data_IF_737298143601
#
_entry.id   IF_737298143601
#
_cell.length_a   1.000
_cell.length_b   1.000
_cell.length_c   1.000
_cell.angle_alpha   90.00
_cell.angle_beta   90.00
_cell.angle_gamma   90.00
#
_symmetry.space_group_name_H-M   'P 1'
#
loop_
_entity.id
_entity.type
_entity.pdbx_description
1 polymer ?
#
# COMPACT_ATOMS: atom_id res chain seq x y z
N UNK A 1 7.62 -13.45 1.53
CA UNK A 1 7.61 -12.67 2.49
C UNK A 1 9.25 -12.88 3.83
N UNK A 2 8.87 -14.28 3.92
CA UNK A 2 10.26 -15.00 4.93
C UNK A 2 11.56 -14.47 4.18
N UNK A 3 11.51 -15.18 2.73
CA UNK A 3 12.95 -14.83 1.64
C UNK A 3 13.48 -13.43 1.54
N UNK A 4 12.24 -12.31 1.93
CA UNK A 4 12.66 -10.63 1.33
C UNK A 4 13.27 -10.58 2.48
N UNK A 5 12.65 -10.75 3.66
CA UNK A 5 13.02 -10.36 4.89
C UNK A 5 15.05 -11.23 5.23
N UNK A 6 14.89 -12.29 4.67
CA UNK A 6 16.47 -13.00 4.52
C UNK A 6 17.41 -12.02 3.96
N UNK A 7 16.76 -11.68 2.89
CA UNK A 7 17.50 -11.41 1.80
C UNK A 7 18.49 -10.09 2.22
N UNK A 8 17.23 -9.05 3.18
CA UNK A 8 17.46 -7.91 3.99
C UNK A 8 18.45 -7.61 4.96
N UNK A 9 18.39 -8.81 5.53
CA UNK A 9 19.68 -9.01 6.66
C UNK A 9 21.16 -9.76 5.96
N UNK A 10 20.83 -9.97 5.05
CA UNK A 10 22.00 -10.85 4.69
C UNK A 10 22.98 -9.41 3.81
N UNK A 11 21.57 -8.44 3.07
CA UNK A 11 22.46 -7.20 2.49
C UNK A 11 22.86 -6.34 3.93
N UNK A 12 22.73 -6.77 4.64
CA UNK A 12 22.87 -5.62 6.02
C UNK A 12 22.06 -4.27 6.09
N UNK A 13 20.82 -4.37 5.34
CA UNK A 13 19.99 -3.31 5.47
C UNK A 13 19.38 -2.57 6.05
N UNK A 14 19.62 -1.64 6.41
CA UNK A 14 18.92 -0.83 7.86
C UNK A 14 17.93 0.18 7.51
N UNK A 15 17.14 0.72 8.48
CA UNK A 15 16.23 2.44 8.29
C UNK A 15 15.46 1.87 6.59
N UNK A 16 15.77 2.92 6.49
CA UNK A 16 15.01 3.64 4.95
C UNK A 16 15.10 2.44 3.92
N UNK A 17 16.76 2.34 3.78
CA UNK A 17 17.01 1.12 2.84
C UNK A 17 16.15 -0.17 3.24
N UNK A 18 16.42 -0.38 4.29
CA UNK A 18 15.56 -1.87 4.54
C UNK A 18 13.82 -1.98 4.06
N UNK A 19 13.51 -0.59 4.24
CA UNK A 19 11.61 -0.65 4.04
C UNK A 19 11.66 -0.67 2.59
N UNK A 20 12.55 0.32 1.51
CA UNK A 20 12.57 -0.06 0.21
C UNK A 20 12.83 -0.93 -0.57
N UNK A 21 13.77 -2.04 0.16
CA UNK A 21 14.30 -2.87 -0.82
C UNK A 21 13.06 -4.26 -0.10
N UNK A 22 12.34 -4.30 0.83
CA UNK A 22 11.36 -5.12 1.41
C UNK A 22 10.08 -4.40 0.35
N UNK A 23 9.80 -3.61 -0.05
CA UNK A 23 8.59 -3.27 -0.87
C UNK A 23 8.93 -3.35 -2.25
N UNK A 24 10.59 -3.41 -2.79
CA UNK A 24 10.69 -3.83 -3.76
C UNK A 24 11.04 -5.51 -4.19
N UNK A 25 11.26 -6.21 -3.31
CA UNK A 25 11.52 -7.45 -3.30
C UNK A 25 10.00 -8.15 -3.01
N UNK A 26 8.96 -7.47 -2.10
CA UNK A 26 7.50 -8.37 -2.30
C UNK A 26 7.21 -8.02 -3.66
N UNK A 27 7.00 -6.90 -3.89
CA UNK A 27 6.73 -7.08 -5.13
C UNK A 27 6.85 -7.46 -6.60
N UNK A 28 8.45 -8.09 -6.27
CA UNK A 28 8.82 -8.94 -7.42
C UNK A 28 8.10 -10.35 -7.26
N UNK A 29 8.28 -10.73 -5.34
CA UNK A 29 7.68 -12.19 -5.03
C UNK A 29 6.60 -12.18 -5.87
N UNK A 30 5.58 -10.83 -5.72
CA UNK A 30 4.07 -11.41 -5.82
C UNK A 30 3.46 -10.98 -7.46
N UNK A 31 4.46 -10.36 -8.33
CA UNK A 31 4.28 -10.73 -9.51
C UNK A 31 5.62 -9.82 -10.33
N UNK A 32 6.21 -10.62 -11.10
CA UNK A 32 7.44 -9.59 -12.13
C UNK A 32 6.66 -8.90 -12.98
N UNK A 33 5.28 -8.84 -13.31
CA UNK A 33 4.73 -7.65 -14.27
C UNK A 33 3.54 -6.80 -13.04
N UNK A 34 3.26 -6.69 -11.90
CA UNK A 34 2.52 -5.80 -11.55
C UNK A 34 2.65 -4.54 -10.93
N UNK A 35 2.50 -4.23 -12.29
CA UNK A 35 2.30 -2.85 -12.08
C UNK A 35 0.57 -2.06 -12.05
N UNK A 36 0.00 -4.01 -11.57
CA UNK A 36 -0.87 -4.11 -10.90
C UNK A 36 -1.66 -3.94 -9.63
N UNK A 37 -1.93 -2.94 -8.93
CA UNK A 37 -2.15 -2.54 -7.57
C UNK A 37 -3.17 -3.75 -6.93
N UNK A 38 -2.49 -4.05 -6.13
CA UNK A 38 -3.79 -5.01 -5.32
C UNK A 38 -5.15 -4.81 -4.90
N UNK A 39 -6.00 -5.91 -4.79
CA UNK A 39 -7.67 -4.99 -4.73
C UNK A 39 -7.72 -4.06 -3.64
N UNK A 40 -6.77 -3.93 -2.60
CA UNK A 40 -7.12 -3.57 -1.44
C UNK A 40 -5.95 -2.24 -1.78
N UNK A 41 -5.02 -2.24 -2.52
CA UNK A 41 -4.28 -0.34 -3.04
C UNK A 41 -5.33 -0.69 -4.56
N UNK A 42 -6.12 -0.62 -4.83
CA UNK A 42 -7.23 -0.65 -5.79
C UNK A 42 -8.03 0.64 -5.02
N UNK A 43 -8.63 -0.15 -3.99
CA UNK A 43 -9.64 0.17 -3.55
C UNK A 43 -9.28 1.63 -2.96
N UNK A 44 -8.07 1.54 -2.01
CA UNK A 44 -7.79 2.36 -1.51
C UNK A 44 -7.72 4.04 -2.03
N UNK A 45 -6.92 3.60 -3.77
CA UNK A 45 -6.86 4.36 -4.84
C UNK A 45 -8.23 4.89 -4.83
N UNK A 46 -9.01 4.60 -5.15
CA UNK A 46 -10.15 4.97 -5.43
C UNK A 46 -10.88 6.02 -4.86
N UNK A 47 -11.20 5.28 -3.16
CA UNK A 47 -11.89 6.03 -2.13
C UNK A 47 -11.23 7.56 -1.69
N UNK A 48 -9.56 7.54 -1.96
CA UNK A 48 -8.93 8.66 -1.63
C UNK A 48 -9.15 9.61 -3.19
N UNK A 49 -9.38 8.94 -4.46
CA UNK A 49 -10.01 9.94 -5.75
C UNK A 49 -11.44 10.45 -5.36
N UNK A 50 -12.11 9.42 -4.79
CA UNK A 50 -13.74 10.15 -4.78
C UNK A 50 -13.49 11.09 -3.20
N UNK A 51 -13.00 10.81 -2.31
CA UNK A 51 -12.43 11.17 -1.33
C UNK A 51 -11.72 13.42 -1.76
N UNK A 52 -11.42 13.19 -3.01
CA UNK A 52 -10.96 14.72 -3.24
C UNK A 52 -11.79 15.42 -4.11
N UNK A 53 -12.81 14.60 -5.10
CA UNK A 53 -13.91 14.87 -5.60
C UNK A 53 -14.93 15.69 -4.52
N UNK A 54 -14.82 15.02 -3.85
CA UNK A 54 -15.80 15.73 -2.63
C UNK A 54 -15.34 16.41 -1.64
N UNK A 55 -16.00 17.86 -1.67
CA UNK A 55 -15.78 18.97 -0.13
C UNK A 55 -16.13 18.13 0.86
N UNK A 56 -15.27 17.15 1.81
CA UNK A 56 -15.89 17.06 3.69
C UNK A 56 -15.62 18.33 4.26
N UNK A 57 -16.57 18.42 4.86
CA UNK A 57 -16.61 18.98 6.46
C UNK A 57 -15.62 18.29 7.21
N UNK A 58 -14.91 19.02 8.38
CA UNK A 58 -13.92 18.91 9.43
C UNK A 58 -14.52 17.35 10.19
N UNK A 59 -14.00 16.67 9.71
CA UNK A 59 -14.01 15.32 10.48
C UNK A 59 -15.04 13.93 9.60
N UNK A 60 -16.01 14.84 8.88
CA UNK A 60 -15.98 13.57 7.56
C UNK A 60 -15.79 13.13 6.29
N UNK A 61 -14.78 13.45 6.07
CA UNK A 61 -13.52 12.79 5.49
C UNK A 61 -12.92 11.53 5.86
N UNK A 62 -12.52 11.00 7.24
CA UNK A 62 -12.01 10.11 7.74
C UNK A 62 -13.18 9.05 7.94
N UNK A 63 -14.84 9.28 8.29
CA UNK A 63 -15.55 8.46 8.24
C UNK A 63 -15.80 7.93 6.52
N UNK A 64 -15.89 9.16 5.99
CA UNK A 64 -16.12 8.21 4.53
C UNK A 64 -14.65 7.82 4.14
N UNK A 65 -13.69 8.32 4.09
CA UNK A 65 -12.45 7.11 3.83
C UNK A 65 -12.53 5.25 4.81
N UNK A 66 -12.95 5.41 6.27
CA UNK A 66 -12.81 4.32 6.75
C UNK A 66 -14.41 3.50 6.41
N UNK A 67 -15.64 4.22 5.61
CA UNK A 67 -17.18 3.36 5.39
C UNK A 67 -16.37 2.84 3.61
N UNK A 68 -15.60 3.79 2.88
CA UNK A 68 -15.42 3.19 1.63
C UNK A 68 -14.11 2.03 1.80
N UNK A 69 -13.15 2.24 2.85
CA UNK A 69 -12.12 0.91 2.53
C UNK A 69 -13.31 -0.13 3.48
N UNK A 70 -13.77 -0.27 4.21
CA UNK A 70 -14.94 -1.39 4.90
C UNK A 70 -15.80 -1.92 3.96
N UNK A 71 -16.39 -1.43 2.85
CA UNK A 71 -17.48 -1.76 2.04
C UNK A 71 -16.63 -2.62 1.30
N UNK A 72 -17.08 -3.96 1.41
CA UNK A 72 -16.36 -5.36 1.19
C UNK A 72 -16.32 -4.96 -0.56
#
# INVERSE_FOLDING_TARGET
MTDCSQQASSQSLSGDARKTFMSTCLKAETNPTATTLTPQQQKMKTCNAEAKSKTFKEGERKTFMSDCLKKK
#
